data_IF_895823272659
#
_entry.id   IF_895823272659
#
_cell.length_a   1.000
_cell.length_b   1.000
_cell.length_c   1.000
_cell.angle_alpha   90.00
_cell.angle_beta   90.00
_cell.angle_gamma   90.00
#
_symmetry.space_group_name_H-M   'P 1'
#
loop_
_entity.id
_entity.type
_entity.pdbx_description
1 polymer ?
#
# COMPACT_ATOMS: atom_id res chain seq x y z
N UNK A 1 9.70 -26.27 -19.78
CA UNK A 1 10.05 -24.96 -19.59
C UNK A 1 9.19 -23.79 -20.14
N UNK A 2 8.34 -22.93 -19.37
CA UNK A 2 7.96 -21.64 -20.23
C UNK A 2 8.54 -20.48 -19.73
N UNK A 3 8.40 -19.18 -20.69
CA UNK A 3 8.53 -18.20 -19.87
C UNK A 3 8.49 -18.17 -18.67
N UNK A 4 7.15 -18.10 -18.56
CA UNK A 4 6.56 -17.49 -17.10
C UNK A 4 7.17 -18.42 -15.93
N UNK A 5 7.21 -20.01 -15.97
CA UNK A 5 8.14 -20.00 -15.20
C UNK A 5 9.43 -20.14 -14.68
N UNK A 6 10.30 -20.01 -15.91
CA UNK A 6 11.84 -19.35 -16.05
C UNK A 6 11.51 -18.49 -15.02
N UNK A 7 10.64 -16.98 -15.85
CA UNK A 7 11.19 -15.61 -14.98
C UNK A 7 10.47 -15.69 -13.79
N UNK A 8 9.55 -16.62 -13.62
CA UNK A 8 8.92 -16.77 -11.66
C UNK A 8 10.50 -17.25 -10.79
N UNK A 9 10.89 -18.21 -11.66
CA UNK A 9 12.11 -18.94 -10.49
C UNK A 9 13.39 -17.75 -11.09
N UNK A 10 13.53 -17.21 -11.55
CA UNK A 10 14.45 -16.09 -11.98
C UNK A 10 14.52 -15.16 -10.88
N UNK A 11 13.37 -14.37 -10.76
CA UNK A 11 12.53 -13.16 -9.49
C UNK A 11 12.64 -13.81 -8.10
N UNK A 12 12.33 -15.28 -7.99
CA UNK A 12 12.22 -15.85 -6.62
C UNK A 12 13.41 -16.29 -6.31
N UNK A 13 14.59 -16.37 -6.78
CA UNK A 13 16.42 -16.76 -6.65
C UNK A 13 16.61 -15.45 -6.41
N UNK A 14 16.54 -13.73 -6.58
CA UNK A 14 16.44 -12.70 -6.34
C UNK A 14 17.81 -12.65 -7.57
N UNK A 15 17.50 -13.08 -8.71
CA UNK A 15 18.29 -12.83 -9.92
C UNK A 15 17.21 -11.77 -10.85
N UNK A 16 16.99 -10.66 -10.46
CA UNK A 16 16.27 -9.84 -11.40
C UNK A 16 17.11 -9.16 -12.13
N UNK A 17 18.45 -8.77 -11.71
CA UNK A 17 19.33 -8.13 -12.44
C UNK A 17 19.50 -8.90 -14.13
N UNK A 18 19.83 -10.17 -14.09
CA UNK A 18 19.83 -11.24 -15.36
C UNK A 18 18.88 -11.02 -16.39
N UNK A 19 17.31 -10.69 -15.76
CA UNK A 19 16.51 -10.47 -16.82
C UNK A 19 16.52 -9.30 -17.56
N UNK A 20 17.53 -8.14 -17.66
CA UNK A 20 17.45 -7.45 -18.24
C UNK A 20 18.00 -7.52 -19.56
N UNK A 21 17.51 -7.42 -21.08
CA UNK A 21 17.65 -7.86 -22.02
C UNK A 21 19.35 -6.73 -22.30
N UNK A 22 20.07 -7.87 -22.62
CA UNK A 22 21.56 -7.36 -23.24
C UNK A 22 21.85 -6.34 -24.38
N UNK A 23 20.69 -6.44 -24.83
CA UNK A 23 20.59 -5.33 -26.08
C UNK A 23 20.42 -3.74 -25.62
N UNK A 24 19.65 -3.66 -24.18
CA UNK A 24 19.22 -2.47 -23.66
C UNK A 24 20.55 -1.59 -24.10
N UNK A 25 20.50 -0.77 -24.54
CA UNK A 25 21.55 0.19 -24.49
C UNK A 25 21.78 1.10 -23.22
N UNK A 26 20.74 1.50 -22.60
CA UNK A 26 20.74 2.23 -21.41
C UNK A 26 19.85 1.70 -20.32
N UNK A 27 20.89 0.85 -18.92
CA UNK A 27 20.43 0.10 -18.47
C UNK A 27 19.65 0.71 -17.39
N UNK A 28 18.16 0.08 -17.17
CA UNK A 28 17.45 0.61 -16.10
C UNK A 28 17.86 0.97 -14.82
N UNK A 29 17.20 1.76 -13.79
CA UNK A 29 17.57 1.98 -12.47
C UNK A 29 16.93 0.75 -11.90
N UNK A 30 18.32 0.30 -10.77
CA UNK A 30 17.45 -0.67 -9.80
C UNK A 30 16.21 -0.40 -9.70
N UNK A 31 15.43 0.71 -9.27
CA UNK A 31 13.87 0.67 -8.60
C UNK A 31 13.29 0.76 -10.15
N UNK A 32 13.26 0.98 -11.11
CA UNK A 32 12.94 1.00 -12.24
C UNK A 32 12.21 -0.23 -12.92
N UNK A 33 13.81 -1.28 -12.56
CA UNK A 33 13.83 -2.42 -12.70
C UNK A 33 12.57 -3.58 -11.97
N UNK A 34 12.96 -3.08 -10.36
CA UNK A 34 11.92 -3.71 -9.56
C UNK A 34 10.82 -3.39 -9.70
N UNK A 35 10.20 -1.74 -10.00
CA UNK A 35 8.70 -2.09 -10.33
C UNK A 35 8.49 -2.61 -11.48
N UNK A 36 8.69 -2.63 -12.05
CA UNK A 36 8.65 -3.36 -13.71
C UNK A 36 8.47 -5.27 -13.26
N UNK A 37 9.32 -5.42 -12.86
CA UNK A 37 9.41 -6.89 -12.31
C UNK A 37 7.62 -7.19 -11.51
N UNK A 38 7.77 -6.32 -10.74
CA UNK A 38 6.72 -6.48 -9.56
C UNK A 38 5.34 -6.43 -10.52
N UNK A 39 5.49 -5.47 -11.52
CA UNK A 39 4.06 -5.04 -12.48
C UNK A 39 4.07 -6.78 -13.10
N UNK A 40 5.07 -6.88 -13.88
CA UNK A 40 4.79 -8.10 -14.49
C UNK A 40 4.56 -9.23 -13.41
N UNK A 41 4.85 -9.71 -12.39
CA UNK A 41 4.03 -10.53 -11.51
C UNK A 41 2.75 -10.33 -11.20
N UNK A 42 2.18 -9.42 -11.24
CA UNK A 42 0.87 -9.02 -11.10
C UNK A 42 0.08 -9.29 -12.30
N UNK A 43 0.43 -9.50 -13.71
CA UNK A 43 -0.09 -9.09 -14.87
C UNK A 43 -0.41 -10.75 -14.88
N UNK A 44 1.02 -11.82 -14.78
CA UNK A 44 0.24 -13.14 -14.99
C UNK A 44 0.14 -13.93 -13.70
N UNK A 45 -1.06 -13.38 -12.87
CA UNK A 45 -1.28 -14.25 -11.47
C UNK A 45 -2.21 -14.96 -12.33
N UNK A 46 -2.07 -16.29 -11.64
CA UNK A 46 -2.79 -17.66 -11.63
C UNK A 46 -4.79 -17.18 -11.93
N UNK A 47 -4.66 -16.24 -10.99
CA UNK A 47 -6.15 -15.65 -10.22
C UNK A 47 -6.26 -14.55 -11.33
N UNK A 48 -7.29 -14.41 -12.59
CA UNK A 48 -7.69 -13.53 -13.21
C UNK A 48 -8.05 -12.46 -12.26
N UNK A 49 -8.78 -12.72 -11.65
CA UNK A 49 -9.10 -11.34 -10.79
C UNK A 49 -8.07 -10.70 -9.71
N UNK A 50 -7.07 -10.93 -9.47
CA UNK A 50 -5.75 -10.45 -9.03
C UNK A 50 -5.68 -9.73 -10.36
N UNK A 51 -5.57 -9.63 -11.55
CA UNK A 51 -4.56 -8.85 -12.09
C UNK A 51 -5.11 -7.62 -12.46
N UNK A 52 -4.54 -6.47 -11.97
CA UNK A 52 -4.37 -5.20 -12.09
C UNK A 52 -5.28 -4.83 -14.10
N UNK A 53 -5.89 -4.24 -14.03
CA UNK A 53 -6.69 -3.32 -14.95
C UNK A 53 -5.55 -2.59 -15.78
N UNK A 54 -5.42 -1.88 -17.06
CA UNK A 54 -4.66 -1.49 -17.35
C UNK A 54 -4.39 0.10 -16.94
N UNK A 55 -5.40 0.72 -16.64
CA UNK A 55 -5.10 2.27 -15.88
C UNK A 55 -4.71 2.03 -14.75
N UNK A 56 -4.62 1.07 -14.10
CA UNK A 56 -3.86 0.73 -12.69
C UNK A 56 -2.71 -0.05 -12.98
N UNK A 57 -2.41 -0.67 -14.33
CA UNK A 57 -0.93 -0.67 -14.64
C UNK A 57 0.25 0.22 -14.53
N UNK A 58 -0.54 1.22 -16.04
CA UNK A 58 -0.27 2.50 -16.08
C UNK A 58 0.37 3.56 -15.12
N UNK A 59 -0.51 3.34 -13.87
CA UNK A 59 -0.33 4.66 -12.71
C UNK A 59 0.95 3.47 -11.55
N UNK A 60 1.02 2.21 -11.63
CA UNK A 60 2.00 1.17 -11.14
C UNK A 60 3.28 1.66 -11.91
N UNK A 61 3.58 1.96 -13.02
CA UNK A 61 4.48 2.12 -13.96
C UNK A 61 5.27 3.49 -14.23
N UNK A 62 3.99 4.03 -13.85
CA UNK A 62 4.52 6.03 -13.85
C UNK A 62 4.88 6.30 -12.38
N UNK A 63 3.76 5.64 -11.05
CA UNK A 63 4.02 5.77 -9.94
C UNK A 63 5.60 5.53 -9.16
N UNK A 64 6.29 6.70 -8.75
CA UNK A 64 7.56 6.70 -8.19
C UNK A 64 7.58 5.75 -6.78
N UNK A 65 6.35 5.74 -6.07
CA UNK A 65 6.29 5.06 -4.93
C UNK A 65 5.70 3.60 -4.78
N UNK A 66 5.39 3.02 -5.96
CA UNK A 66 4.35 1.57 -5.90
C UNK A 66 5.32 0.60 -6.27
N UNK A 67 5.69 -0.39 -5.10
CA UNK A 67 5.55 -0.48 -4.27
C UNK A 67 7.02 -0.05 -3.59
N UNK A 68 7.53 1.05 -2.96
CA UNK A 68 8.67 1.44 -2.53
C UNK A 68 8.38 2.63 -1.81
N UNK A 69 8.56 2.13 -0.74
CA UNK A 69 9.89 2.93 0.61
C UNK A 69 9.91 2.07 1.00
N UNK A 70 11.77 1.90 1.06
CA UNK A 70 12.47 1.13 1.72
C UNK A 70 12.88 2.23 2.64
N UNK A 71 12.05 2.38 3.87
CA UNK A 71 12.63 2.75 4.89
C UNK A 71 13.01 1.98 5.70
N UNK A 72 14.51 1.61 6.34
CA UNK A 72 14.89 1.11 6.94
C UNK A 72 14.37 1.36 8.19
N UNK A 73 13.79 0.68 8.87
CA UNK A 73 12.50 1.03 10.43
C UNK A 73 14.34 0.88 11.24
N UNK A 74 14.77 1.76 11.79
CA UNK A 74 15.55 1.69 12.67
C UNK A 74 14.83 0.41 13.77
N UNK A 75 15.49 -0.16 14.06
CA UNK A 75 14.62 -0.58 15.18
C UNK A 75 14.84 0.23 16.66
N UNK A 76 13.94 1.24 16.97
CA UNK A 76 13.85 1.47 18.46
C UNK A 76 13.23 0.65 19.44
N UNK A 77 14.79 -0.17 19.70
CA UNK A 77 14.53 -0.12 20.95
C UNK A 77 13.82 -0.52 21.80
N UNK A 78 13.44 -2.05 22.60
CA UNK A 78 12.70 -2.18 23.70
C UNK A 78 13.24 -1.05 24.58
N UNK A 79 12.22 -0.03 25.14
CA UNK A 79 12.13 0.26 26.16
C UNK A 79 10.84 0.10 26.85
N UNK A 80 10.66 -1.01 28.12
CA UNK A 80 9.33 -1.13 28.72
C UNK A 80 10.28 0.13 29.90
N UNK A 81 9.33 1.37 29.84
CA UNK A 81 8.66 1.86 31.15
C UNK A 81 7.39 1.80 31.52
N UNK A 82 6.88 1.24 32.76
CA UNK A 82 5.36 0.98 33.50
C UNK A 82 5.37 2.21 34.28
N UNK A 83 4.15 3.06 34.40
CA UNK A 83 3.54 3.50 35.74
C UNK A 83 2.37 4.27 34.81
N UNK A 84 1.55 3.27 35.40
CA UNK A 84 0.45 3.97 37.09
C UNK A 84 -0.15 4.71 37.18
N UNK A 85 -1.34 4.91 36.83
CA UNK A 85 -3.01 5.88 37.68
C UNK A 85 -3.09 7.20 37.60
N UNK A 86 -4.04 7.67 37.54
CA UNK A 86 -4.52 8.68 38.52
C UNK A 86 -5.74 8.34 38.96
N UNK A 87 -6.17 8.34 40.61
CA UNK A 87 -6.85 7.70 41.41
C UNK A 87 -7.78 9.58 41.07
N UNK A 88 -9.35 9.28 41.47
CA UNK A 88 -9.82 10.20 42.41
C UNK A 88 -11.33 10.69 41.72
N UNK A 89 -12.47 10.41 41.90
CA UNK A 89 -13.88 10.66 42.06
C UNK A 89 -14.13 12.09 42.08
N UNK A 90 -15.07 12.55 41.56
CA UNK A 90 -15.91 13.54 42.00
C UNK A 90 -16.61 14.08 40.83
N UNK A 91 -17.96 13.85 40.49
CA UNK A 91 -19.19 14.41 40.16
C UNK A 91 -20.10 14.97 41.04
N UNK A 92 -20.85 16.14 41.34
CA UNK A 92 -21.90 15.92 40.72
C UNK A 92 -22.25 18.03 39.54
N UNK A 93 -23.36 17.74 38.74
CA UNK A 93 -24.20 18.33 38.32
C UNK A 93 -24.98 19.35 38.74
N UNK A 94 -25.54 20.75 38.23
CA UNK A 94 -26.92 20.24 37.37
C UNK A 94 -26.96 21.49 35.94
N UNK A 95 -27.53 20.86 35.05
CA UNK A 95 -28.99 21.22 33.87
C UNK A 95 -29.37 23.01 33.42
N UNK A 96 -29.42 22.73 32.48
CA UNK A 96 -30.49 23.72 31.73
C UNK A 96 -30.81 23.04 30.25
N UNK A 97 -32.34 22.66 30.52
CA UNK A 97 -32.69 22.33 28.98
C UNK A 97 -33.71 23.36 28.23
N UNK A 98 -33.88 23.50 27.39
CA UNK A 98 -35.33 24.12 26.15
C UNK A 98 -34.77 23.31 24.99
N UNK A 99 -35.77 22.17 24.65
CA UNK A 99 -36.62 22.43 24.12
C UNK A 99 -37.10 22.69 21.89
N UNK A 100 -36.89 21.69 21.62
CA UNK A 100 -38.57 20.90 20.84
C UNK A 100 -38.63 22.23 20.11
N UNK A 101 -39.09 22.20 18.97
CA UNK A 101 -40.33 20.97 18.38
C UNK A 101 -39.70 21.15 16.16
N UNK A 102 -39.99 20.05 15.70
CA UNK A 102 -40.44 20.25 14.06
C UNK A 102 -41.18 20.99 13.45
N UNK A 103 -41.24 21.16 12.03
CA UNK A 103 -42.00 20.59 10.76
C UNK A 103 -41.49 21.39 9.40
N UNK A 104 -41.50 20.46 8.13
CA UNK A 104 -41.79 19.65 7.80
C UNK A 104 -41.65 20.84 6.20
N UNK A 105 -40.99 20.90 5.10
CA UNK A 105 -41.86 20.43 3.72
C UNK A 105 -42.01 21.95 3.08
N UNK A 106 -40.91 22.08 2.04
CA UNK A 106 -41.02 22.69 0.78
C UNK A 106 -40.12 22.29 -0.43
N UNK A 107 -40.24 21.33 -1.38
CA UNK A 107 -40.07 21.38 -2.41
C UNK A 107 -41.05 20.76 -3.94
N UNK A 108 -41.32 21.88 -4.84
CA UNK A 108 -42.35 21.63 -6.06
C UNK A 108 -41.11 21.18 -6.92
N UNK A 109 -41.71 20.24 -7.76
CA UNK A 109 -41.61 20.11 -8.74
C UNK A 109 -42.03 18.12 -9.31
#
# INVERSE_FOLDING_TARGET
MNLVDWFKGMVASRRGEELVDPLIEVQPSPRALKRALLVCLRCIDLDANKRPKMGQIVHMLEADDFPFRSEHRPARERYSVPSSVPTSAKAPHPKKQTEKVDAAKSRRK
#
